data_IF_313899175166
#
_entry.id   IF_313899175166
#
_cell.length_a   1.000
_cell.length_b   1.000
_cell.length_c   1.000
_cell.angle_alpha   90.00
_cell.angle_beta   90.00
_cell.angle_gamma   90.00
#
_symmetry.space_group_name_H-M   'P 1'
#
loop_
_entity.id
_entity.type
_entity.pdbx_description
1 polymer ?
#
# COMPACT_ATOMS: atom_id res chain seq x y z
N UNK A 1 -6.41 -18.69 -17.83
CA UNK A 1 -6.90 -18.85 -16.49
C UNK A 1 -6.26 -17.46 -15.69
N UNK A 2 -6.44 -16.28 -16.04
CA UNK A 2 -5.53 -15.17 -15.85
C UNK A 2 -6.37 -13.94 -14.86
N UNK A 3 -8.13 -13.72 -14.88
CA UNK A 3 -8.27 -12.82 -14.87
C UNK A 3 -8.29 -12.15 -13.17
N UNK A 4 -8.03 -12.81 -12.25
CA UNK A 4 -7.84 -12.01 -10.81
C UNK A 4 -6.44 -11.45 -10.69
N UNK A 5 -5.40 -12.60 -11.27
CA UNK A 5 -3.98 -11.92 -11.61
C UNK A 5 -3.90 -10.70 -12.31
N UNK A 6 -4.67 -10.28 -13.61
CA UNK A 6 -4.35 -9.48 -14.30
C UNK A 6 -5.06 -8.15 -13.27
N UNK A 7 -6.00 -8.59 -12.34
CA UNK A 7 -6.63 -7.23 -11.68
C UNK A 7 -5.47 -6.67 -10.17
N UNK A 8 -4.95 -7.82 -9.87
CA UNK A 8 -4.10 -7.45 -8.75
C UNK A 8 -2.91 -6.87 -9.60
N UNK A 9 -2.18 -7.07 -10.30
CA UNK A 9 -0.52 -7.07 -11.09
C UNK A 9 -1.17 -5.70 -11.93
N UNK A 10 -2.44 -4.95 -11.98
CA UNK A 10 -2.98 -3.83 -12.31
C UNK A 10 -1.52 -2.40 -12.58
N UNK A 11 -0.98 -1.88 -13.20
CA UNK A 11 -0.13 -0.98 -13.31
C UNK A 11 -0.96 0.28 -13.20
N UNK A 12 -0.28 1.34 -12.17
CA UNK A 12 -1.10 2.59 -12.28
C UNK A 12 -0.94 3.20 -12.48
N UNK A 13 0.81 3.14 -12.03
CA UNK A 13 1.79 4.51 -12.70
C UNK A 13 1.12 5.66 -13.96
N UNK A 14 0.71 5.15 -14.38
CA UNK A 14 0.61 5.74 -16.22
C UNK A 14 -1.19 6.10 -15.70
N UNK A 15 -2.06 6.38 -14.93
CA UNK A 15 -2.99 5.98 -14.62
C UNK A 15 -3.39 7.35 -13.33
N UNK A 16 -2.92 7.30 -12.78
CA UNK A 16 -3.07 8.32 -11.68
C UNK A 16 -1.56 8.57 -10.62
N UNK A 17 -1.21 9.61 -10.24
CA UNK A 17 -0.37 10.16 -9.24
C UNK A 17 -0.48 9.55 -7.65
N UNK A 18 -1.41 8.55 -7.51
CA UNK A 18 -1.75 8.50 -6.36
C UNK A 18 -1.20 7.00 -5.77
N UNK A 19 -0.28 6.71 -4.80
CA UNK A 19 0.12 5.65 -4.87
C UNK A 19 -0.76 4.77 -3.09
N UNK A 20 -0.59 3.71 -3.28
CA UNK A 20 -0.90 2.97 -2.06
C UNK A 20 0.26 2.89 -0.98
N UNK A 21 -0.05 3.02 0.11
CA UNK A 21 0.92 2.80 1.44
C UNK A 21 0.33 1.95 2.41
N UNK A 22 1.39 1.12 2.71
CA UNK A 22 1.14 -0.30 3.80
C UNK A 22 1.93 0.44 4.64
N UNK A 23 0.67 0.66 5.86
CA UNK A 23 1.39 0.78 7.18
C UNK A 23 0.99 0.02 7.60
N UNK A 24 2.76 -0.85 8.78
CA UNK A 24 2.93 -2.06 9.08
C UNK A 24 3.03 -1.45 10.89
N UNK A 25 2.75 -2.30 11.49
CA UNK A 25 2.98 -2.15 13.20
C UNK A 25 2.93 -3.72 13.76
N UNK A 26 3.65 -3.71 15.01
CA UNK A 26 3.73 -4.90 16.13
C UNK A 26 2.12 -4.64 16.90
N UNK A 27 1.54 -5.79 16.78
CA UNK A 27 -0.28 -6.18 17.62
C UNK A 27 0.46 -5.96 18.69
N UNK A 28 -1.12 -6.06 19.49
CA UNK A 28 -1.23 -5.93 20.90
C UNK A 28 -0.31 -7.19 21.88
N UNK A 29 -0.23 -8.47 20.91
CA UNK A 29 0.52 -9.41 21.98
C UNK A 29 1.88 -9.24 21.90
N UNK A 30 2.30 -8.15 20.85
CA UNK A 30 3.93 -8.25 20.87
C UNK A 30 4.51 -9.12 20.17
N UNK A 31 3.69 -10.14 19.12
CA UNK A 31 4.10 -11.20 18.58
C UNK A 31 3.65 -11.28 17.30
N UNK A 32 2.56 -10.52 16.79
CA UNK A 32 1.35 -10.47 15.67
C UNK A 32 2.41 -9.26 15.21
N UNK A 33 2.03 -9.50 13.13
CA UNK A 33 2.39 -8.27 12.48
C UNK A 33 1.05 -7.64 11.96
N UNK A 34 0.66 -6.94 11.96
CA UNK A 34 -0.67 -5.95 11.70
C UNK A 34 -0.36 -4.85 10.47
N UNK A 35 -1.50 -4.87 9.89
CA UNK A 35 -0.49 -3.51 8.33
C UNK A 35 -2.15 -3.50 7.54
N UNK A 36 -2.23 -1.93 7.48
CA UNK A 36 -3.33 -1.47 6.72
C UNK A 36 -3.21 -0.74 5.70
N UNK A 37 -3.48 -0.53 4.57
CA UNK A 37 -3.45 -0.14 3.05
C UNK A 37 -4.27 1.63 3.51
N UNK A 38 -3.49 2.68 2.89
CA UNK A 38 -4.09 3.63 2.82
C UNK A 38 -3.84 4.31 1.40
N UNK A 39 -4.79 5.46 0.30
CA UNK A 39 -4.48 5.94 -0.99
C UNK A 39 -3.67 7.21 -0.66
N UNK A 40 -2.89 7.31 -1.00
CA UNK A 40 -2.35 9.00 -0.77
C UNK A 40 -2.53 9.44 -2.12
N UNK A 41 -2.55 10.95 -2.00
CA UNK A 41 -2.29 11.66 -3.38
C UNK A 41 -1.01 11.53 -4.10
N UNK A 42 0.12 11.45 -3.70
CA UNK A 42 1.39 11.36 -4.55
C UNK A 42 2.43 10.39 -3.70
N UNK A 43 3.37 10.32 -4.76
CA UNK A 43 4.78 9.79 -3.88
C UNK A 43 5.59 10.73 -3.02
N UNK A 44 5.52 10.04 -1.86
CA UNK A 44 6.33 10.07 -0.75
C UNK A 44 7.68 9.76 -0.54
N UNK A 45 8.49 10.35 -0.36
CA UNK A 45 10.40 10.44 -0.27
C UNK A 45 10.41 10.33 1.54
N UNK A 46 10.07 11.18 2.64
CA UNK A 46 10.29 11.09 3.73
C UNK A 46 9.07 10.88 4.53
N UNK A 47 9.74 9.43 5.55
CA UNK A 47 8.37 9.20 6.52
C UNK A 47 8.11 10.15 7.23
N UNK A 48 8.34 11.03 7.62
CA UNK A 48 7.85 12.63 8.33
C UNK A 48 6.83 13.08 7.62
N UNK A 49 6.24 12.69 6.45
CA UNK A 49 5.26 13.66 5.64
C UNK A 49 3.87 12.40 6.07
N UNK A 50 4.09 11.19 6.67
CA UNK A 50 3.06 10.29 6.71
C UNK A 50 2.00 10.60 8.02
#
# INVERSE_FOLDING_TARGET
MALLSDLINLDLSGRTGKIIAEYIWVGGSGMDVRSKARTLSGPVDDPSKL
#
